data_IF_260052644254
#
_entry.id   IF_260052644254
#
_cell.length_a   1.000
_cell.length_b   1.000
_cell.length_c   1.000
_cell.angle_alpha   90.00
_cell.angle_beta   90.00
_cell.angle_gamma   90.00
#
_symmetry.space_group_name_H-M   'P 1'
#
loop_
_entity.id
_entity.type
_entity.pdbx_description
1 polymer ?
#
# COMPACT_ATOMS: atom_id res chain seq x y z
N UNK A 1 14.06 24.95 2.30
CA UNK A 1 13.97 23.80 2.24
C UNK A 1 13.47 23.26 1.18
N UNK A 2 13.61 21.92 0.92
CA UNK A 2 13.35 21.32 -0.41
C UNK A 2 12.09 20.18 -0.17
N UNK A 3 11.15 20.72 -0.38
CA UNK A 3 10.51 18.75 0.29
C UNK A 3 9.89 18.12 -1.47
N UNK A 4 10.13 17.21 -1.06
CA UNK A 4 10.45 15.94 -2.30
C UNK A 4 9.13 15.04 -1.85
N UNK A 5 8.42 14.80 -2.46
CA UNK A 5 7.63 14.05 -2.97
C UNK A 5 8.03 12.83 -3.45
N UNK A 6 7.23 11.68 -2.80
CA UNK A 6 7.86 10.35 -3.29
C UNK A 6 6.79 9.70 -4.49
N UNK A 7 7.11 9.21 -5.56
CA UNK A 7 6.28 8.42 -6.24
C UNK A 7 6.53 7.13 -6.51
N UNK A 8 5.73 5.99 -5.75
CA UNK A 8 6.07 5.26 -5.73
C UNK A 8 5.09 3.86 -6.84
N UNK A 9 5.77 3.37 -7.69
CA UNK A 9 4.99 2.41 -8.68
C UNK A 9 5.04 1.12 -8.51
N UNK A 10 4.25 0.18 -8.23
CA UNK A 10 4.46 -1.30 -7.83
C UNK A 10 3.28 -1.86 -8.35
N UNK A 11 4.13 -3.01 -8.85
CA UNK A 11 3.57 -4.19 -9.29
C UNK A 11 3.10 -5.69 -8.82
N UNK A 12 2.34 -6.29 -8.56
CA UNK A 12 1.78 -7.38 -8.25
C UNK A 12 1.21 -8.24 -9.43
N UNK A 13 2.40 -9.65 -9.31
CA UNK A 13 1.71 -10.52 -10.37
C UNK A 13 1.12 -11.66 -9.77
N UNK A 14 -0.33 -12.30 -10.10
CA UNK A 14 -0.43 -13.19 -9.50
C UNK A 14 -1.65 -13.52 -10.09
N UNK A 15 -2.58 -14.80 -9.20
CA UNK A 15 -3.70 -15.15 -9.63
C UNK A 15 -4.95 -13.62 -9.18
N UNK A 16 -5.54 -13.33 -10.32
CA UNK A 16 -6.78 -11.59 -9.89
C UNK A 16 -7.12 -12.30 -8.16
N UNK A 17 -8.00 -13.14 -8.15
CA UNK A 17 -8.04 -13.31 -6.65
C UNK A 17 -7.23 -13.31 -5.57
N UNK A 18 -6.25 -13.25 -5.83
CA UNK A 18 -5.03 -13.39 -4.55
C UNK A 18 -4.66 -11.83 -4.74
N UNK A 19 -4.45 -11.00 -5.80
CA UNK A 19 -3.98 -9.81 -6.23
C UNK A 19 -4.87 -8.62 -6.02
N UNK A 20 -6.40 -8.83 -6.18
CA UNK A 20 -7.57 -7.49 -6.71
C UNK A 20 -7.20 -6.85 -5.42
N UNK A 21 -7.18 -7.31 -4.07
CA UNK A 21 -7.16 -6.59 -2.76
C UNK A 21 -6.22 -5.83 -1.92
N UNK A 22 -5.14 -6.39 -3.34
CA UNK A 22 -3.65 -6.06 -2.55
C UNK A 22 -3.52 -4.41 -2.48
N UNK A 23 -3.57 -3.79 -0.86
CA UNK A 23 -2.97 -2.39 -0.62
C UNK A 23 -2.05 -2.90 0.02
N UNK A 24 -1.34 -1.12 0.30
CA UNK A 24 -0.15 -0.57 0.85
C UNK A 24 0.01 0.43 1.52
N UNK A 25 -0.10 0.04 2.41
CA UNK A 25 0.06 1.25 3.65
C UNK A 25 1.56 1.56 3.37
N UNK A 26 2.23 2.76 4.04
CA UNK A 26 3.75 2.99 3.49
C UNK A 26 4.24 3.53 5.28
N UNK A 27 4.89 3.79 5.92
CA UNK A 27 4.97 3.69 7.05
C UNK A 27 6.61 4.13 7.29
N UNK A 28 7.00 5.48 8.17
CA UNK A 28 8.74 5.77 8.05
C UNK A 28 8.93 5.15 8.95
N UNK A 29 10.85 5.43 8.93
CA UNK A 29 10.97 4.74 10.38
C UNK A 29 10.90 5.38 11.75
N UNK A 30 9.95 6.26 12.05
CA UNK A 30 9.73 6.47 13.16
C UNK A 30 8.23 6.08 13.75
N UNK A 31 7.64 5.13 12.51
CA UNK A 31 6.33 4.26 12.76
C UNK A 31 4.76 5.76 12.51
N UNK A 32 5.17 6.40 11.57
CA UNK A 32 4.49 7.11 11.51
C UNK A 32 3.93 6.69 9.75
N UNK A 33 2.79 6.85 9.63
CA UNK A 33 1.90 6.59 8.50
C UNK A 33 2.06 7.90 7.05
N UNK A 34 2.42 7.27 6.16
CA UNK A 34 2.58 8.56 5.56
C UNK A 34 1.13 8.36 4.05
N UNK A 35 1.40 9.51 4.64
CA UNK A 35 0.00 9.90 3.68
C UNK A 35 -0.27 9.58 1.55
N UNK A 36 -1.17 8.68 1.78
CA UNK A 36 -1.45 9.30 0.06
C UNK A 36 -2.29 10.60 -0.61
N UNK A 37 -0.95 10.96 -1.36
CA UNK A 37 -1.87 12.23 -1.66
C UNK A 37 -2.31 11.89 -3.17
N UNK A 38 -1.91 10.94 -3.91
CA UNK A 38 -2.78 10.73 -4.96
C UNK A 38 -2.96 8.83 -4.95
N UNK A 39 -3.52 7.84 -5.33
CA UNK A 39 -3.40 6.43 -5.61
C UNK A 39 -4.36 6.34 -6.82
N UNK A 40 -3.92 5.70 -7.61
CA UNK A 40 -4.81 4.70 -8.83
C UNK A 40 -4.22 3.49 -8.76
N UNK A 41 -4.77 2.48 -8.72
CA UNK A 41 -4.74 0.74 -9.23
C UNK A 41 -5.39 0.51 -10.32
N UNK A 42 -4.72 -0.18 -11.38
CA UNK A 42 -5.07 -0.13 -12.60
C UNK A 42 -4.56 -1.83 -12.75
N UNK A 43 -5.06 -2.84 -13.34
CA UNK A 43 -5.53 -3.85 -14.77
C UNK A 43 -4.77 -3.22 -15.29
N UNK A 44 -3.37 -4.25 -15.87
CA UNK A 44 -3.03 -3.99 -17.32
C UNK A 44 -2.96 -5.16 -18.15
N UNK A 45 -3.69 -5.51 -18.78
CA UNK A 45 -3.87 -6.74 -19.57
C UNK A 45 -4.99 -7.07 -20.16
N UNK A 46 -5.23 -8.31 -20.87
CA UNK A 46 -6.66 -8.16 -21.86
C UNK A 46 -7.29 -9.72 -21.43
N UNK A 47 -6.68 -10.88 -20.36
CA UNK A 47 -7.27 -12.04 -20.53
C UNK A 47 -7.20 -12.48 -18.85
N UNK A 48 -7.87 -11.65 -18.10
CA UNK A 48 -8.05 -12.14 -16.87
C UNK A 48 -7.12 -12.73 -15.62
N UNK A 49 -6.27 -12.32 -16.22
CA UNK A 49 -4.71 -13.17 -15.05
C UNK A 49 -4.01 -11.54 -15.39
N UNK A 50 -4.69 -10.45 -14.88
CA UNK A 50 -3.88 -8.79 -15.36
C UNK A 50 -2.58 -8.46 -14.48
N UNK A 51 -2.14 -7.81 -14.53
CA UNK A 51 -1.05 -7.73 -13.36
C UNK A 51 -1.71 -6.35 -12.87
N UNK A 52 -1.64 -6.26 -11.21
CA UNK A 52 -2.18 -5.14 -10.73
C UNK A 52 -1.07 -4.10 -10.68
N UNK A 53 -1.41 -2.84 -11.36
CA UNK A 53 -0.44 -1.58 -11.27
C UNK A 53 -0.62 -0.48 -10.13
N UNK A 54 -0.22 -0.42 -9.44
CA UNK A 54 -0.37 0.81 -8.00
C UNK A 54 0.30 2.15 -8.36
N UNK A 55 -0.23 2.84 -8.96
CA UNK A 55 0.79 4.23 -8.52
C UNK A 55 0.01 5.28 -7.72
N UNK A 56 1.38 5.15 -6.96
CA UNK A 56 0.82 6.37 -5.52
C UNK A 56 1.78 7.29 -5.47
N UNK A 57 1.51 8.64 -5.41
CA UNK A 57 2.02 10.05 -4.96
C UNK A 57 1.61 10.20 -3.32
N UNK A 58 2.71 10.02 -2.57
CA UNK A 58 2.86 10.52 -1.45
C UNK A 58 3.55 11.72 -0.72
N UNK A 59 2.99 12.01 0.34
CA UNK A 59 3.38 13.37 1.37
C UNK A 59 5.17 13.43 1.24
N UNK A 60 5.49 14.44 0.97
CA UNK A 60 6.71 14.76 1.43
C UNK A 60 7.36 14.26 2.86
N UNK A 61 8.13 13.00 3.05
CA UNK A 61 8.95 12.79 3.83
C UNK A 61 9.36 14.02 4.80
N UNK A 62 9.19 13.81 5.98
CA UNK A 62 10.14 14.42 7.35
C UNK A 62 11.36 14.27 7.03
N UNK A 63 12.37 15.93 6.74
CA UNK A 63 13.39 15.37 6.46
C UNK A 63 14.55 14.38 8.16
N UNK A 64 13.85 14.37 8.80
CA UNK A 64 14.35 13.43 9.90
C UNK A 64 14.29 11.94 9.21
N UNK A 65 13.52 11.81 8.68
CA UNK A 65 13.15 10.02 7.92
C UNK A 65 14.42 9.89 7.23
N UNK A 66 14.67 8.61 7.61
CA UNK A 66 16.22 7.75 7.03
C UNK A 66 15.56 6.68 5.67
N UNK A 67 14.00 6.13 6.13
CA UNK A 67 13.95 4.98 5.48
C UNK A 67 12.29 5.01 5.60
N UNK A 68 11.81 4.08 4.60
CA UNK A 68 10.46 3.87 4.68
C UNK A 68 10.13 2.39 4.65
N UNK A 69 8.94 2.00 5.23
CA UNK A 69 8.30 0.64 4.55
C UNK A 69 7.16 0.32 4.22
N UNK A 70 7.51 -0.07 2.45
CA UNK A 70 6.05 -0.61 2.26
C UNK A 70 5.64 -1.70 2.64
N UNK A 71 4.08 -1.82 3.01
CA UNK A 71 3.83 -2.81 3.81
C UNK A 71 2.65 -3.41 3.19
N UNK A 72 2.74 -4.42 1.89
CA UNK A 72 1.41 -4.93 1.58
C UNK A 72 0.23 -5.46 2.71
N UNK A 73 -0.99 -5.22 2.12
CA UNK A 73 -1.89 -5.95 2.96
C UNK A 73 -3.35 -6.41 2.13
N UNK A 74 -4.37 -7.55 2.56
CA UNK A 74 -5.52 -7.73 2.26
C UNK A 74 -6.50 -6.82 3.23
N UNK A 75 -7.11 -6.07 3.15
CA UNK A 75 -8.46 -5.73 3.80
C UNK A 75 -9.28 -6.52 4.00
N UNK A 76 -9.82 -6.68 5.74
CA UNK A 76 -10.68 -8.11 6.05
C UNK A 76 -12.47 -7.06 6.03
N UNK A 77 -12.97 -8.11 5.37
CA UNK A 77 -14.49 -7.77 5.21
C UNK A 77 -15.52 -8.09 6.18
N UNK A 78 -16.58 -7.23 6.29
CA UNK A 78 -17.80 -7.99 7.09
C UNK A 78 -18.07 -9.61 6.53
N UNK A 79 -18.48 -9.48 6.04
CA UNK A 79 -18.50 -10.72 5.00
C UNK A 79 -16.77 -11.72 4.68
N UNK A 80 -16.42 -12.22 5.10
CA UNK A 80 -15.21 -12.89 5.50
C UNK A 80 -15.19 -13.60 4.18
N UNK A 81 -15.88 -14.07 3.22
CA UNK A 81 -16.19 -15.07 1.93
C UNK A 81 -16.18 -14.06 0.39
N UNK A 82 -16.27 -12.47 1.13
CA UNK A 82 -17.14 -11.47 0.19
C UNK A 82 -15.29 -10.78 -0.47
N UNK A 83 -15.23 -10.38 -1.96
CA UNK A 83 -14.06 -10.32 -2.88
C UNK A 83 -14.19 -8.39 -2.50
N UNK A 84 -15.45 -8.05 -2.14
CA UNK A 84 -15.70 -6.30 -2.12
C UNK A 84 -16.57 -6.01 -0.98
N UNK A 85 -17.15 -5.31 -0.81
CA UNK A 85 -18.05 -4.37 0.30
C UNK A 85 -17.79 -3.89 1.64
N UNK A 86 -18.30 -3.98 2.76
CA UNK A 86 -17.98 -3.43 3.80
C UNK A 86 -16.94 -4.01 4.65
N UNK A 87 -15.89 -3.02 4.73
CA UNK A 87 -14.64 -3.56 5.89
C UNK A 87 -14.71 -3.82 7.18
N UNK A 88 -14.28 -4.88 7.64
CA UNK A 88 -14.83 -5.04 8.59
C UNK A 88 -13.57 -3.97 9.96
N UNK A 89 -14.16 -3.38 11.25
CA UNK A 89 -13.27 -2.48 11.67
C UNK A 89 -12.96 -2.67 13.33
N UNK A 90 -11.71 -2.06 13.75
CA UNK A 90 -11.43 -2.20 14.92
C UNK A 90 -12.12 -1.43 16.10
N UNK A 91 -12.03 -1.51 17.23
CA UNK A 91 -12.81 -0.77 18.23
C UNK A 91 -12.39 0.63 18.33
N UNK A 92 -11.34 1.53 17.39
CA UNK A 92 -11.39 2.74 17.31
C UNK A 92 -11.85 2.92 15.53
N UNK A 93 -12.62 1.97 14.84
CA UNK A 93 -13.01 1.94 13.30
C UNK A 93 -11.96 2.09 12.55
N UNK A 94 -10.88 2.02 12.59
CA UNK A 94 -9.76 1.68 11.52
C UNK A 94 -10.23 0.46 11.06
N UNK A 95 -9.85 0.01 9.76
CA UNK A 95 -10.21 -1.34 9.09
C UNK A 95 -9.25 -2.09 9.50
N UNK A 96 -9.64 -3.33 9.91
CA UNK A 96 -9.01 -4.54 9.63
C UNK A 96 -7.94 -5.17 8.52
N UNK A 97 -6.54 -5.27 8.69
CA UNK A 97 -5.80 -5.74 7.41
C UNK A 97 -4.83 -6.47 8.12
N UNK A 98 -4.84 -7.63 7.06
CA UNK A 98 -4.64 -8.89 7.11
C UNK A 98 -2.90 -8.43 5.89
N UNK A 99 -1.39 -8.20 7.37
CA UNK A 99 -0.41 -7.90 6.70
C UNK A 99 0.46 -8.99 6.04
N UNK A 100 1.30 -8.76 4.47
CA UNK A 100 1.90 -9.68 3.91
C UNK A 100 3.15 -9.76 4.09
N UNK A 101 3.64 -9.68 5.46
CA UNK A 101 4.84 -9.72 6.10
C UNK A 101 6.40 -10.18 4.99
N UNK A 102 5.98 -11.12 4.14
CA UNK A 102 7.16 -11.26 3.42
C UNK A 102 7.38 -10.77 2.20
N UNK A 103 6.55 -9.59 1.65
CA UNK A 103 6.65 -8.75 0.83
C UNK A 103 7.04 -7.39 1.35
N UNK A 104 7.03 -7.56 2.89
CA UNK A 104 7.27 -5.72 3.15
C UNK A 104 8.84 -4.87 2.40
N UNK A 105 8.98 -4.28 2.28
CA UNK A 105 10.05 -3.82 1.06
C UNK A 105 9.99 -2.38 2.39
N UNK A 106 11.73 -2.29 2.93
CA UNK A 106 12.22 -1.11 3.50
C UNK A 106 13.24 -0.64 2.34
N UNK A 107 12.73 0.93 1.80
CA UNK A 107 13.51 1.77 1.15
C UNK A 107 14.30 3.11 2.10
N UNK A 108 15.72 2.38 1.91
CA UNK A 108 16.49 3.91 2.31
C UNK A 108 16.42 4.74 1.66
N UNK A 109 16.10 6.22 2.59
CA UNK A 109 16.32 7.89 1.97
C UNK A 109 18.31 8.03 1.71
N UNK A 110 18.50 8.49 0.82
CA UNK A 110 19.77 8.96 0.98
C UNK A 110 20.08 10.65 1.35
N UNK A 111 20.99 10.50 2.46
CA UNK A 111 21.09 11.86 3.07
C UNK A 111 22.29 12.08 2.21
N UNK A 112 22.03 13.70 1.43
CA UNK A 112 23.19 14.60 1.21
C UNK A 112 23.51 15.49 1.84
#
# INVERSE_FOLDING_TARGET
MTTLSTRLHLMAKGNPEDVNQLQYDIVDDQDHEVSLLIGNSRRRGNNGYDDLYADYLVDPLNPEVRSFTIKPYFPVFEDESAQTGLYKLDANGNMLKTYVKELEMKVRIPQN
#
